data_IF_025484592658
#
_entry.id   IF_025484592658
#
_cell.length_a   1.000
_cell.length_b   1.000
_cell.length_c   1.000
_cell.angle_alpha   90.00
_cell.angle_beta   90.00
_cell.angle_gamma   90.00
#
_symmetry.space_group_name_H-M   'P 1'
#
loop_
_entity.id
_entity.type
_entity.pdbx_description
1 polymer ?
#
# COMPACT_ATOMS: atom_id res chain seq x y z
N UNK A 1 27.25 18.30 -20.05
CA UNK A 1 25.76 19.74 -19.79
C UNK A 1 25.22 19.54 -18.91
N UNK A 2 25.07 20.44 -18.00
CA UNK A 2 24.41 20.82 -17.26
C UNK A 2 22.76 21.22 -17.59
N UNK A 3 21.97 20.64 -17.49
CA UNK A 3 20.58 21.04 -17.24
C UNK A 3 20.02 22.38 -16.33
N UNK A 4 19.96 23.63 -16.63
CA UNK A 4 19.43 24.21 -16.09
C UNK A 4 17.68 24.52 -16.19
N UNK A 5 17.28 23.61 -15.36
CA UNK A 5 15.76 23.57 -14.68
C UNK A 5 15.12 25.10 -14.08
N UNK A 6 15.04 25.57 -15.39
CA UNK A 6 13.70 27.20 -15.01
C UNK A 6 12.01 26.36 -15.12
N UNK A 7 11.46 26.10 -13.63
CA UNK A 7 10.44 25.20 -13.41
C UNK A 7 10.12 23.82 -13.80
N UNK A 8 11.22 23.04 -14.04
CA UNK A 8 10.67 21.76 -14.55
C UNK A 8 11.34 20.83 -13.64
N UNK A 9 10.77 19.95 -13.34
CA UNK A 9 11.09 18.88 -12.80
C UNK A 9 11.74 17.43 -13.36
N UNK A 10 12.81 16.93 -13.50
CA UNK A 10 12.89 15.83 -14.33
C UNK A 10 11.16 14.39 -14.57
N UNK A 11 11.23 14.39 -13.24
CA UNK A 11 10.00 13.52 -12.83
C UNK A 11 9.25 14.10 -11.92
N UNK A 12 7.80 13.74 -11.26
CA UNK A 12 7.38 13.71 -10.06
C UNK A 12 6.33 13.11 -9.66
N UNK A 13 6.30 12.77 -8.35
CA UNK A 13 5.53 11.47 -7.96
C UNK A 13 4.62 12.26 -6.96
N UNK A 14 3.17 11.90 -7.01
CA UNK A 14 2.22 12.44 -6.09
C UNK A 14 1.59 11.75 -5.21
N UNK A 15 1.90 11.63 -3.83
CA UNK A 15 1.41 10.96 -2.70
C UNK A 15 0.29 11.69 -2.10
N UNK A 16 -0.58 10.94 -1.83
CA UNK A 16 -1.58 11.69 -0.88
C UNK A 16 -0.86 12.71 0.80
N UNK A 17 -0.82 13.91 0.59
CA UNK A 17 -0.22 14.81 1.10
C UNK A 17 1.57 15.15 0.62
N UNK A 18 2.22 14.35 0.22
CA UNK A 18 3.25 14.42 -0.43
C UNK A 18 3.87 14.49 -1.77
N UNK A 19 4.23 15.46 -2.73
CA UNK A 19 4.62 15.74 -3.92
C UNK A 19 6.34 15.64 -3.48
N UNK A 20 6.89 14.32 -4.78
CA UNK A 20 8.80 14.20 -4.67
C UNK A 20 9.03 14.51 -6.18
N UNK A 21 10.25 15.28 -6.51
CA UNK A 21 10.23 15.61 -7.53
C UNK A 21 11.59 15.47 -7.67
N UNK A 22 11.81 15.15 -8.78
CA UNK A 22 13.50 15.02 -8.79
C UNK A 22 13.90 15.84 -10.06
N UNK A 23 14.65 16.45 -9.00
CA UNK A 23 15.46 17.82 -9.70
C UNK A 23 16.74 17.39 -10.54
N UNK A 24 17.53 16.46 -10.04
CA UNK A 24 19.13 15.98 -10.55
C UNK A 24 19.39 14.57 -9.97
N UNK A 25 20.08 13.86 -10.97
CA UNK A 25 20.34 12.35 -10.53
C UNK A 25 21.83 11.72 -11.20
N UNK A 26 22.76 11.83 -10.98
CA UNK A 26 24.05 10.90 -11.75
C UNK A 26 24.73 10.41 -10.32
N UNK A 27 25.57 9.58 -10.80
CA UNK A 27 26.90 8.95 -9.65
C UNK A 27 26.29 7.96 -8.35
N UNK A 28 24.90 8.19 -8.90
CA UNK A 28 24.10 7.58 -7.30
C UNK A 28 23.58 8.42 -6.31
N UNK A 29 24.26 10.14 -6.89
CA UNK A 29 23.28 10.93 -5.97
C UNK A 29 22.19 11.56 -6.64
N UNK A 30 21.30 11.61 -5.86
CA UNK A 30 19.90 12.56 -6.44
C UNK A 30 19.85 13.37 -5.35
N UNK A 31 19.24 14.34 -5.82
CA UNK A 31 18.39 16.21 -5.65
C UNK A 31 17.51 15.89 -5.99
N UNK A 32 16.23 15.88 -4.75
CA UNK A 32 14.62 15.56 -4.64
C UNK A 32 14.22 16.78 -3.55
N UNK A 33 13.32 17.49 -5.15
CA UNK A 33 12.43 18.32 -3.63
C UNK A 33 11.00 17.95 -3.41
N UNK A 34 10.73 18.17 -1.91
CA UNK A 34 9.69 17.70 -1.70
C UNK A 34 8.73 18.47 -1.27
N UNK A 35 7.62 18.96 -1.33
CA UNK A 35 6.16 19.20 -0.48
C UNK A 35 5.11 18.73 0.36
N UNK A 36 5.17 18.78 1.35
CA UNK A 36 4.55 17.74 2.26
C UNK A 36 3.09 18.96 2.68
N UNK A 37 1.99 18.45 2.73
CA UNK A 37 1.13 18.98 3.07
C UNK A 37 0.97 19.11 4.63
N UNK A 38 0.37 19.97 5.46
CA UNK A 38 -0.09 19.90 6.57
C UNK A 38 -0.35 18.40 7.41
N UNK A 39 0.02 17.93 8.45
CA UNK A 39 -0.27 16.80 9.12
C UNK A 39 0.23 15.34 8.76
N UNK A 40 1.10 15.82 7.54
CA UNK A 40 1.87 15.00 6.66
C UNK A 40 3.28 14.71 7.67
N UNK A 41 3.49 13.44 7.46
CA UNK A 41 4.44 12.91 7.84
C UNK A 41 5.91 12.04 7.06
N UNK A 42 7.05 12.33 6.85
CA UNK A 42 8.20 11.70 6.33
C UNK A 42 9.43 11.84 7.22
N UNK A 43 10.22 10.47 6.89
CA UNK A 43 11.24 10.23 7.89
C UNK A 43 12.12 9.34 6.66
N UNK A 44 13.33 9.03 7.45
CA UNK A 44 14.74 8.38 7.37
C UNK A 44 14.36 7.21 7.78
N UNK A 45 14.85 5.84 7.75
CA UNK A 45 14.46 4.92 8.30
C UNK A 45 15.79 3.84 8.34
N UNK A 46 16.73 3.25 9.29
CA UNK A 46 17.75 2.55 8.96
C UNK A 46 17.38 1.41 8.02
N UNK A 47 18.77 1.24 7.35
CA UNK A 47 18.12 -0.40 6.17
C UNK A 47 19.64 -0.88 5.92
N UNK A 48 19.19 -2.13 5.95
CA UNK A 48 20.40 -2.88 5.80
C UNK A 48 21.46 -2.87 4.54
N UNK A 49 22.69 -2.70 4.80
CA UNK A 49 23.30 -2.28 3.18
C UNK A 49 23.11 -0.36 3.02
N UNK A 50 22.71 0.22 3.27
CA UNK A 50 22.05 1.64 3.23
C UNK A 50 23.17 2.70 3.57
N UNK A 51 24.42 2.75 3.16
CA UNK A 51 25.44 3.80 3.64
C UNK A 51 25.48 4.90 3.11
N UNK A 52 24.39 5.63 2.68
CA UNK A 52 23.82 6.87 1.65
C UNK A 52 24.48 8.06 2.85
N UNK A 53 24.83 9.03 2.31
CA UNK A 53 24.42 10.47 2.83
C UNK A 53 22.97 10.69 3.02
N UNK A 54 22.34 11.19 4.25
CA UNK A 54 20.97 11.65 3.60
C UNK A 54 20.69 13.17 4.37
N UNK A 55 20.73 14.05 3.69
CA UNK A 55 20.74 15.73 4.07
C UNK A 55 19.13 15.85 3.52
N UNK A 56 18.65 17.05 4.25
CA UNK A 56 17.67 17.67 4.21
C UNK A 56 17.97 19.66 4.22
N UNK A 57 17.21 19.97 3.41
CA UNK A 57 17.61 21.81 3.62
C UNK A 57 16.10 22.30 3.38
N UNK A 58 14.90 22.87 4.45
CA UNK A 58 13.91 23.47 4.38
C UNK A 58 13.90 24.70 3.55
N UNK A 59 13.00 24.88 2.90
CA UNK A 59 13.12 25.74 1.36
C UNK A 59 11.98 26.89 2.23
N UNK A 60 10.97 26.41 2.91
CA UNK A 60 9.80 26.91 3.12
C UNK A 60 9.05 26.35 4.14
N UNK A 61 8.40 27.18 4.83
CA UNK A 61 7.07 25.92 5.91
C UNK A 61 8.39 25.84 7.68
N UNK A 62 8.03 24.41 8.12
CA UNK A 62 8.75 23.84 9.33
C UNK A 62 8.53 22.48 9.43
N UNK A 63 9.35 21.80 9.92
CA UNK A 63 9.50 20.21 9.97
C UNK A 63 9.78 20.13 11.38
N UNK A 64 9.03 19.22 12.04
CA UNK A 64 9.40 18.86 13.52
C UNK A 64 9.79 17.40 13.78
N UNK A 65 11.10 17.43 13.93
CA UNK A 65 11.54 16.33 14.16
C UNK A 65 10.82 15.59 15.53
N UNK A 66 9.73 14.31 15.72
CA UNK A 66 9.69 13.60 16.53
C UNK A 66 10.59 12.72 17.02
N UNK A 67 11.28 13.13 18.46
CA UNK A 67 12.37 12.51 19.44
C UNK A 67 11.99 12.38 20.60
N UNK A 68 12.15 11.48 21.66
CA UNK A 68 11.83 11.29 22.94
C UNK A 68 11.96 12.73 23.97
N UNK A 69 11.90 13.28 23.46
CA UNK A 69 12.10 15.21 24.33
C UNK A 69 13.53 15.57 23.88
N UNK A 70 13.73 16.86 23.79
CA UNK A 70 13.26 17.86 23.16
C UNK A 70 12.10 17.43 21.89
N UNK A 71 11.38 18.09 21.04
CA UNK A 71 11.04 17.83 19.86
C UNK A 71 12.27 19.02 19.58
N UNK A 72 12.53 18.62 17.98
CA UNK A 72 13.16 20.00 17.79
C UNK A 72 12.80 19.95 15.73
N UNK A 73 12.69 21.27 15.89
CA UNK A 73 12.02 21.90 14.78
C UNK A 73 13.38 22.18 13.39
N UNK A 74 13.23 22.36 12.75
CA UNK A 74 13.71 22.67 11.42
C UNK A 74 12.78 23.85 10.37
N UNK A 75 13.19 25.56 10.21
CA UNK A 75 12.60 26.31 9.30
C UNK A 75 13.12 26.09 8.13
N UNK A 76 12.65 27.06 7.26
CA UNK A 76 13.18 27.53 6.40
C UNK A 76 14.86 28.54 6.63
N UNK A 77 15.99 27.87 5.78
CA UNK A 77 17.46 28.21 6.05
C UNK A 77 17.91 26.67 6.83
N UNK A 78 17.53 25.96 7.76
CA UNK A 78 17.73 25.47 8.51
C UNK A 78 17.89 23.68 7.31
N UNK A 79 19.26 22.97 7.73
CA UNK A 79 19.61 21.97 7.53
C UNK A 79 19.68 20.78 8.06
N UNK A 80 19.16 19.33 8.11
CA UNK A 80 19.58 18.24 8.66
C UNK A 80 20.32 17.50 7.62
N UNK A 81 21.37 16.37 8.47
CA UNK A 81 21.81 15.46 7.56
C UNK A 81 22.06 14.23 8.66
N UNK A 82 22.58 13.00 7.93
CA UNK A 82 22.75 11.55 8.26
C UNK A 82 23.65 10.97 7.10
N UNK A 83 24.67 9.89 8.22
CA UNK A 83 25.65 9.18 7.37
C UNK A 83 26.10 7.89 8.15
N UNK A 84 25.80 6.99 7.73
CA UNK A 84 24.25 6.43 7.44
C UNK A 84 23.48 6.65 8.58
N UNK A 85 22.03 6.81 7.66
CA UNK A 85 21.29 6.75 9.23
C UNK A 85 20.90 5.08 9.72
N UNK A 86 21.36 5.10 11.09
CA UNK A 86 21.18 4.70 12.43
C UNK A 86 19.82 4.07 13.05
N UNK A 87 19.35 4.84 13.01
CA UNK A 87 17.55 4.82 13.86
C UNK A 87 16.92 5.76 12.93
N UNK A 88 15.57 5.62 13.49
CA UNK A 88 14.77 6.84 12.89
C UNK A 88 14.18 7.60 12.99
N UNK A 89 14.12 8.91 12.06
CA UNK A 89 13.85 10.09 12.11
C UNK A 89 12.76 10.61 11.54
N UNK A 90 11.80 10.52 12.27
CA UNK A 90 10.14 11.08 11.84
C UNK A 90 10.00 12.69 11.74
N UNK A 91 10.06 12.71 10.75
CA UNK A 91 9.59 14.86 10.79
C UNK A 91 7.86 14.72 10.62
N UNK A 92 7.23 15.75 10.87
CA UNK A 92 5.88 16.13 10.77
C UNK A 92 5.99 17.68 10.30
N UNK A 93 4.79 17.90 9.49
CA UNK A 93 4.45 19.12 8.89
C UNK A 93 3.40 19.45 9.47
N UNK A 94 3.58 21.02 9.83
CA UNK A 94 2.24 21.45 10.59
C UNK A 94 1.90 22.21 10.08
N UNK A 95 2.29 23.05 8.64
CA UNK A 95 2.06 23.62 7.75
C UNK A 95 2.17 22.78 6.48
N UNK A 96 2.35 23.48 5.34
CA UNK A 96 2.70 23.12 3.66
C UNK A 96 4.26 23.44 3.67
N UNK A 97 5.31 22.28 4.27
CA UNK A 97 6.63 22.19 4.02
C UNK A 97 7.25 22.08 2.67
N UNK A 98 8.59 22.67 2.62
CA UNK A 98 8.74 22.50 0.95
C UNK A 98 10.37 22.73 1.66
N UNK A 99 10.73 21.14 1.29
CA UNK A 99 12.64 20.99 1.46
C UNK A 99 13.28 20.13 -0.07
N UNK A 100 14.64 20.76 0.20
CA UNK A 100 15.48 19.79 -0.46
C UNK A 100 15.54 18.25 0.12
N UNK A 101 15.61 17.37 -0.24
CA UNK A 101 16.17 16.15 0.12
C UNK A 101 17.47 15.54 -0.71
N UNK A 102 19.04 15.64 -0.83
CA UNK A 102 19.54 15.49 -1.17
C UNK A 102 19.95 13.98 -0.68
N UNK A 103 20.38 13.31 -1.26
CA UNK A 103 20.59 11.36 -1.10
C UNK A 103 22.01 10.96 -1.98
N UNK A 104 23.08 10.50 -1.32
CA UNK A 104 24.29 10.23 -2.06
C UNK A 104 24.06 8.95 -2.43
N UNK A 105 22.18 7.67 -2.47
CA UNK A 105 22.20 6.61 -3.26
C UNK A 105 21.03 6.82 -4.04
N UNK A 106 20.12 6.18 -4.69
CA UNK A 106 19.34 5.96 -6.21
C UNK A 106 17.81 6.23 -5.28
N UNK A 107 17.15 7.12 -4.04
CA UNK A 107 15.74 6.54 -3.27
C UNK A 107 15.04 7.09 -4.47
N UNK A 108 15.05 7.82 -5.39
CA UNK A 108 13.83 8.64 -5.87
C UNK A 108 13.23 7.66 -7.43
N UNK A 109 14.66 6.90 -8.14
CA UNK A 109 13.94 6.07 -9.18
C UNK A 109 13.74 4.90 -8.55
N UNK A 110 14.05 4.41 -7.21
CA UNK A 110 13.42 3.30 -6.76
C UNK A 110 11.95 3.30 -6.28
N UNK A 111 11.46 4.87 -5.99
CA UNK A 111 10.25 4.96 -5.44
C UNK A 111 9.24 5.61 -6.93
N UNK A 112 10.21 5.62 -8.00
CA UNK A 112 9.56 5.91 -9.20
C UNK A 112 9.15 4.33 -10.11
N UNK A 113 9.96 3.95 -9.14
CA UNK A 113 9.85 2.68 -10.16
C UNK A 113 8.56 1.83 -9.35
N UNK A 114 8.67 1.75 -8.42
CA UNK A 114 7.81 0.78 -7.95
C UNK A 114 6.46 1.27 -7.42
N UNK A 115 6.48 2.76 -7.96
CA UNK A 115 5.02 3.48 -8.39
C UNK A 115 4.53 3.52 -9.68
N UNK A 116 5.49 2.64 -10.67
CA UNK A 116 5.35 3.25 -11.71
C UNK A 116 4.81 0.82 -12.40
N UNK A 117 5.35 0.62 -11.66
CA UNK A 117 5.60 -1.22 -11.61
C UNK A 117 3.84 -1.32 -10.68
N UNK A 118 3.60 -0.81 -9.86
CA UNK A 118 2.37 -0.68 -8.76
C UNK A 118 0.95 -0.34 -10.14
N UNK A 119 1.02 1.11 -11.14
CA UNK A 119 0.28 1.34 -11.74
C UNK A 119 0.52 0.34 -13.10
N UNK A 120 1.12 -0.20 -13.54
CA UNK A 120 1.23 -0.53 -14.66
C UNK A 120 0.36 -2.25 -14.41
N UNK A 121 0.85 -2.67 -13.06
CA UNK A 121 0.07 -4.13 -12.72
C UNK A 121 -1.54 -3.37 -12.06
N UNK A 122 -2.38 -2.74 -11.80
CA UNK A 122 -3.18 -1.89 -12.14
C UNK A 122 -3.75 -2.24 -13.05
N UNK A 123 -2.58 -1.25 -14.17
CA UNK A 123 -4.16 -1.50 -15.63
C UNK A 123 -4.46 -2.37 -16.52
N UNK A 124 -3.25 -3.28 -16.37
CA UNK A 124 -3.31 -5.15 -16.99
C UNK A 124 -4.46 -5.52 -16.26
N UNK A 125 -4.73 -5.25 -14.73
CA UNK A 125 -5.54 -6.26 -13.89
C UNK A 125 -6.66 -5.46 -14.65
N UNK A 126 -7.17 -4.48 -14.80
CA UNK A 126 -8.51 -3.91 -15.07
C UNK A 126 -8.39 -4.03 -16.60
N UNK A 127 -7.69 -3.97 -17.72
CA UNK A 127 -8.13 -4.35 -19.07
C UNK A 127 -8.21 -6.03 -18.81
N UNK A 128 -7.44 -6.87 -18.06
CA UNK A 128 -8.08 -8.53 -18.28
C UNK A 128 -9.27 -8.48 -17.32
N UNK A 129 -9.63 -8.37 -15.87
CA UNK A 129 -10.32 -8.93 -15.54
C UNK A 129 -12.03 -8.04 -15.10
N UNK A 130 -11.51 -6.76 -15.73
CA UNK A 130 -12.80 -5.90 -15.90
C UNK A 130 -12.83 -4.96 -14.25
N UNK A 131 -12.34 -5.55 -13.44
CA UNK A 131 -12.51 -4.22 -12.07
C UNK A 131 -11.96 -3.14 -12.22
N UNK A 132 -12.42 -1.93 -11.93
CA UNK A 132 -12.24 -0.55 -11.95
C UNK A 132 -11.18 -0.21 -11.25
N UNK A 133 -10.17 0.39 -11.40
CA UNK A 133 -8.97 1.04 -10.57
C UNK A 133 -9.98 1.75 -9.16
N UNK A 134 -10.88 2.03 -8.80
CA UNK A 134 -12.09 2.12 -8.16
C UNK A 134 -12.38 1.09 -7.43
N UNK A 135 -12.27 -0.13 -7.59
CA UNK A 135 -12.65 -1.01 -6.80
C UNK A 135 -11.17 -1.51 -5.58
N UNK A 136 -10.11 -1.25 -6.68
CA UNK A 136 -9.04 -1.63 -5.76
C UNK A 136 -8.76 -0.24 -5.45
N UNK A 137 -9.12 0.43 -5.08
CA UNK A 137 -8.60 2.14 -4.83
C UNK A 137 -9.00 1.79 -3.65
N UNK A 138 -11.26 1.73 -3.73
CA UNK A 138 -11.93 1.38 -2.32
C UNK A 138 -11.17 0.12 -1.43
N UNK A 139 -11.39 -0.74 -1.66
CA UNK A 139 -10.77 -1.80 -0.55
C UNK A 139 -9.53 -1.10 -0.21
N UNK A 140 -8.55 -0.55 -0.60
CA UNK A 140 -6.88 0.19 -0.03
C UNK A 140 -7.22 1.34 0.91
N UNK A 141 -8.24 1.53 0.55
CA UNK A 141 -8.61 3.24 1.47
C UNK A 141 -9.55 2.86 2.58
N UNK A 142 -10.15 1.91 2.71
CA UNK A 142 -10.79 0.95 3.66
C UNK A 142 -9.86 0.04 4.59
N UNK A 143 -9.13 -0.42 3.56
CA UNK A 143 -7.52 -1.32 4.48
C UNK A 143 -6.69 -0.39 5.35
N UNK A 144 -6.50 1.14 4.36
CA UNK A 144 -5.46 1.85 5.06
C UNK A 144 -6.17 2.27 6.31
N UNK A 145 -7.33 3.00 6.79
CA UNK A 145 -7.96 2.97 7.39
C UNK A 145 -8.38 2.07 8.86
N UNK A 146 -8.35 1.30 8.27
CA UNK A 146 -7.92 0.10 9.47
C UNK A 146 -6.92 -0.32 9.96
N UNK A 147 -6.08 0.07 9.38
CA UNK A 147 -4.62 -0.20 9.86
C UNK A 147 -4.16 0.75 10.64
N UNK A 148 -4.64 1.84 10.48
CA UNK A 148 -4.16 3.32 10.82
C UNK A 148 -4.99 3.03 12.51
N UNK A 149 -6.29 2.54 12.40
CA UNK A 149 -7.34 2.38 13.56
C UNK A 149 -6.64 1.32 14.56
N UNK A 150 -5.99 0.64 14.01
CA UNK A 150 -5.10 -0.66 14.62
C UNK A 150 -3.88 -0.09 15.44
N UNK A 151 -2.99 1.29 14.84
CA UNK A 151 -2.12 1.69 15.08
C UNK A 151 -0.42 1.42 14.48
N UNK A 152 -0.47 0.23 13.13
CA UNK A 152 0.10 -0.31 12.51
C UNK A 152 1.21 0.53 12.53
N UNK A 153 2.79 0.46 12.27
CA UNK A 153 3.67 1.08 11.67
C UNK A 153 3.42 1.32 10.82
N UNK A 154 4.44 2.08 9.94
CA UNK A 154 4.72 2.55 8.49
C UNK A 154 5.13 1.29 7.86
N UNK A 155 5.68 0.60 8.10
CA UNK A 155 5.97 -0.76 7.29
C UNK A 155 4.86 -1.71 7.23
N UNK A 156 3.74 -1.94 8.07
CA UNK A 156 2.91 -2.50 8.39
C UNK A 156 1.76 -1.92 7.49
N UNK A 157 1.70 -0.82 7.67
CA UNK A 157 0.93 0.18 6.45
C UNK A 157 1.46 0.30 4.75
N UNK A 158 2.53 0.32 4.85
CA UNK A 158 3.04 0.13 3.80
C UNK A 158 2.76 -1.37 3.20
N UNK A 159 3.16 -2.15 3.78
CA UNK A 159 2.80 -3.74 3.52
C UNK A 159 1.26 -3.67 3.10
N UNK A 160 0.62 -3.50 3.78
CA UNK A 160 -0.82 -2.88 3.57
C UNK A 160 -1.37 -2.58 2.39
N UNK A 161 -1.10 -1.39 2.02
CA UNK A 161 -1.71 -0.82 1.08
C UNK A 161 -1.14 -1.49 -0.33
N UNK A 162 -0.01 -1.66 -0.71
CA UNK A 162 0.33 -2.94 -1.65
C UNK A 162 -0.27 -3.62 -1.44
N UNK A 163 -0.98 -4.43 -0.31
CA UNK A 163 -1.55 -5.55 -1.17
C UNK A 163 -2.88 -5.88 -1.32
N UNK A 164 -3.12 -4.46 -0.11
CA UNK A 164 -4.73 -4.63 -0.42
C UNK A 164 -4.64 -4.25 -2.06
N UNK A 165 -4.45 -3.07 -2.48
CA UNK A 165 -4.54 -2.83 -3.73
C UNK A 165 -4.31 -3.58 -5.14
N UNK A 166 -3.43 -4.91 -4.74
CA UNK A 166 -2.56 -6.05 -5.91
C UNK A 166 -3.29 -7.13 -5.02
N UNK A 167 -4.32 -7.24 -4.26
CA UNK A 167 -4.94 -8.72 -4.05
C UNK A 167 -4.87 -9.30 -5.00
N UNK A 168 -5.54 -8.69 -6.06
CA UNK A 168 -6.42 -9.66 -6.82
C UNK A 168 -5.30 -9.78 -8.29
N UNK A 169 -3.66 -9.41 -8.48
CA UNK A 169 -2.81 -9.63 -9.10
C UNK A 169 -2.74 -10.58 -9.95
N UNK A 170 -2.69 -11.73 -9.21
CA UNK A 170 -2.63 -13.04 -10.08
C UNK A 170 -3.60 -13.49 -10.86
N UNK A 171 -4.62 -12.76 -11.00
CA UNK A 171 -6.02 -12.97 -11.76
C UNK A 171 -5.34 -12.75 -13.54
N UNK A 172 -3.87 -12.09 -13.12
CA UNK A 172 -3.29 -12.07 -14.89
C UNK A 172 -3.02 -13.27 -15.57
N UNK A 173 -2.72 -13.93 -14.50
CA UNK A 173 -2.62 -15.80 -15.20
C UNK A 173 -3.84 -16.62 -15.04
N UNK A 174 -4.52 -16.11 -14.58
CA UNK A 174 -5.97 -16.91 -14.69
C UNK A 174 -6.37 -16.74 -16.50
N UNK A 175 -6.81 -18.19 -17.04
CA UNK A 175 -6.99 -17.78 -18.45
C UNK A 175 -8.52 -17.16 -18.91
N UNK A 176 -8.81 -16.75 -19.48
CA UNK A 176 -9.98 -15.84 -19.88
C UNK A 176 -11.20 -16.35 -19.58
N UNK A 177 -11.10 -17.65 -20.43
CA UNK A 177 -12.34 -18.06 -20.95
C UNK A 177 -12.98 -18.60 -19.50
N UNK A 178 -12.02 -19.28 -17.98
CA UNK A 178 -12.28 -19.12 -16.66
C UNK A 178 -13.05 -18.02 -16.33
N UNK A 179 -11.91 -16.68 -16.10
CA UNK A 179 -12.28 -15.55 -15.45
C UNK A 179 -13.50 -14.68 -16.17
N UNK A 180 -14.02 -14.76 -17.23
CA UNK A 180 -14.89 -14.18 -18.25
C UNK A 180 -16.60 -15.06 -18.06
N UNK A 181 -16.14 -15.91 -17.73
CA UNK A 181 -17.24 -17.00 -18.00
C UNK A 181 -18.52 -16.56 -17.76
N UNK A 182 -19.37 -16.61 -18.56
CA UNK A 182 -21.07 -16.54 -18.07
C UNK A 182 -21.82 -17.39 -17.32
N UNK A 183 -21.58 -17.58 -16.15
CA UNK A 183 -22.17 -18.80 -15.51
C UNK A 183 -21.71 -19.37 -14.20
N UNK A 184 -21.71 -20.58 -13.55
CA UNK A 184 -20.92 -21.13 -12.42
C UNK A 184 -19.61 -21.72 -12.96
N UNK A 185 -18.81 -21.59 -12.67
CA UNK A 185 -17.43 -22.17 -12.46
C UNK A 185 -17.50 -23.63 -12.11
N UNK A 186 -16.98 -24.68 -13.11
CA UNK A 186 -16.98 -26.33 -12.64
C UNK A 186 -15.50 -26.55 -11.31
N UNK A 187 -16.07 -27.49 -10.77
CA UNK A 187 -14.47 -27.93 -10.06
C UNK A 187 -13.68 -27.45 -10.26
N UNK A 188 -13.10 -28.23 -11.95
CA UNK A 188 -11.70 -27.99 -12.25
C UNK A 188 -11.53 -26.29 -12.19
N UNK A 189 -12.38 -25.43 -13.12
CA UNK A 189 -12.00 -24.44 -13.20
C UNK A 189 -12.13 -23.52 -12.30
N UNK A 190 -12.95 -24.10 -10.89
CA UNK A 190 -12.79 -23.54 -9.28
C UNK A 190 -11.18 -23.66 -9.21
N UNK A 191 -10.92 -24.69 -9.36
CA UNK A 191 -9.57 -25.28 -8.57
C UNK A 191 -8.04 -24.06 -9.58
N UNK A 192 -8.16 -23.56 -10.41
CA UNK A 192 -7.82 -22.84 -11.49
C UNK A 192 -8.09 -21.46 -10.96
N UNK A 193 -9.14 -21.11 -10.54
CA UNK A 193 -9.39 -19.65 -10.21
C UNK A 193 -8.48 -19.37 -8.86
N UNK A 194 -8.53 -20.55 -7.77
CA UNK A 194 -8.12 -19.83 -6.77
C UNK A 194 -6.35 -20.04 -6.34
N UNK A 195 -6.15 -20.10 -7.76
CA UNK A 195 -4.34 -20.16 -7.84
C UNK A 195 -3.80 -18.43 -8.27
N UNK A 196 -4.92 -17.72 -8.30
CA UNK A 196 -4.83 -16.53 -8.41
C UNK A 196 -4.09 -15.78 -7.17
N UNK A 197 -4.50 -15.78 -5.69
CA UNK A 197 -4.02 -15.81 -4.72
C UNK A 197 -2.23 -16.47 -4.75
N UNK A 198 -1.95 -17.30 -5.29
CA UNK A 198 -0.55 -18.29 -5.54
C UNK A 198 0.28 -17.20 -6.59
N UNK A 199 -0.86 -17.23 -7.74
CA UNK A 199 0.02 -16.27 -8.69
C UNK A 199 0.53 -14.73 -8.46
N UNK A 200 -0.54 -14.63 -7.33
CA UNK A 200 -0.13 -13.13 -7.34
C UNK A 200 1.20 -12.86 -6.64
N UNK A 201 1.03 -13.51 -5.72
CA UNK A 201 2.71 -13.55 -4.98
C UNK A 201 3.90 -13.47 -5.96
N UNK A 202 3.84 -14.44 -6.80
CA UNK A 202 4.65 -15.11 -7.74
C UNK A 202 4.98 -13.81 -8.91
N UNK A 203 3.86 -12.72 -9.11
CA UNK A 203 4.17 -11.76 -9.56
C UNK A 203 5.10 -11.08 -9.08
N UNK A 204 4.59 -10.38 -7.72
CA UNK A 204 5.00 -9.63 -7.11
C UNK A 204 6.43 -9.92 -6.70
N UNK A 205 6.72 -10.82 -6.23
CA UNK A 205 8.26 -11.91 -6.22
C UNK A 205 8.97 -11.41 -7.10
N UNK A 206 8.71 -12.11 -8.49
CA UNK A 206 9.65 -11.57 -9.48
C UNK A 206 10.09 -10.16 -9.93
N UNK A 207 9.14 -8.98 -9.59
CA UNK A 207 9.90 -7.52 -9.44
C UNK A 207 11.25 -7.29 -8.70
N UNK A 208 11.49 -8.24 -8.03
CA UNK A 208 12.79 -8.28 -6.71
C UNK A 208 12.73 -7.48 -5.93
N UNK A 209 11.83 -6.40 -5.96
CA UNK A 209 11.29 -5.20 -4.90
C UNK A 209 11.19 -5.98 -3.40
N UNK A 210 11.92 -5.84 -2.14
CA UNK A 210 12.08 -6.31 -1.14
C UNK A 210 10.40 -6.18 -0.65
N UNK A 211 9.77 -4.77 -0.89
CA UNK A 211 8.42 -4.34 -0.38
C UNK A 211 7.23 -4.86 -1.25
N UNK A 212 7.50 -4.91 -2.02
CA UNK A 212 6.48 -6.24 -3.69
C UNK A 212 6.84 -7.77 -3.10
N UNK A 213 8.18 -8.55 -2.86
CA UNK A 213 8.25 -9.96 -2.10
C UNK A 213 7.31 -10.04 -0.74
N UNK A 214 7.51 -8.94 0.31
CA UNK A 214 6.44 -8.80 1.63
C UNK A 214 5.08 -8.30 1.20
N UNK A 215 4.55 -7.46 0.71
CA UNK A 215 3.07 -7.81 0.26
C UNK A 215 2.76 -8.85 -0.56
N UNK A 216 3.22 -9.50 -1.77
CA UNK A 216 3.09 -11.23 -1.98
C UNK A 216 2.80 -12.26 -0.85
N UNK A 217 3.25 -12.07 0.39
CA UNK A 217 3.02 -13.27 1.44
C UNK A 217 1.40 -12.30 1.83
N UNK A 218 1.02 -11.31 1.92
CA UNK A 218 0.04 -11.10 2.33
C UNK A 218 -1.36 -11.32 1.42
N UNK A 219 -0.81 -10.70 -0.05
CA UNK A 219 -1.66 -11.47 -1.32
C UNK A 219 -2.10 -12.68 -1.66
N UNK A 220 -0.92 -13.88 -1.23
CA UNK A 220 -0.99 -14.79 -1.46
C UNK A 220 -2.37 -15.43 -0.35
N UNK A 221 -2.55 -14.73 0.62
CA UNK A 221 -3.07 -15.31 1.62
C UNK A 221 -4.69 -14.77 2.12
N UNK A 222 -4.97 -13.74 1.06
CA UNK A 222 -6.39 -12.81 1.13
C UNK A 222 -7.79 -13.84 1.00
N UNK A 223 -7.98 -14.95 0.68
CA UNK A 223 -8.97 -16.17 0.82
C UNK A 223 -8.60 -17.23 1.71
N UNK A 224 -7.75 -16.72 2.92
CA UNK A 224 -7.34 -17.53 3.92
C UNK A 224 -8.59 -17.35 4.93
N UNK A 225 -9.60 -18.41 5.40
CA UNK A 225 -10.47 -18.21 6.22
C UNK A 225 -9.95 -18.94 7.23
N UNK A 226 -10.48 -18.22 8.71
CA UNK A 226 -10.47 -17.94 9.84
C UNK A 226 -10.55 -19.65 10.89
N UNK A 227 -11.54 -20.61 9.78
CA UNK A 227 -11.32 -21.66 10.34
C UNK A 227 -10.63 -23.05 9.48
N UNK A 228 -9.99 -22.37 7.96
CA UNK A 228 -9.19 -23.42 8.13
C UNK A 228 -9.59 -23.69 6.63
N UNK A 229 -10.72 -23.23 5.80
CA UNK A 229 -11.13 -23.97 4.75
C UNK A 229 -11.20 -22.85 3.58
N UNK A 230 -10.09 -21.83 3.81
CA UNK A 230 -9.74 -20.95 3.12
C UNK A 230 -8.82 -22.06 1.72
N UNK A 231 -7.98 -20.91 1.18
CA UNK A 231 -6.73 -21.10 0.28
C UNK A 231 -6.60 -20.34 0.04
N UNK A 232 -4.40 -20.74 -0.32
CA UNK A 232 -4.65 -21.86 -0.95
C UNK A 232 -3.89 -23.51 -0.01
N UNK A 233 -3.57 -22.56 1.41
CA UNK A 233 -2.84 -23.87 2.35
C UNK A 233 -3.84 -24.32 3.48
N UNK A 234 -4.98 -23.59 3.79
CA UNK A 234 -6.05 -23.45 4.66
C UNK A 234 -5.63 -22.94 5.95
N UNK A 235 -4.82 -22.21 6.24
CA UNK A 235 -4.54 -21.47 7.25
C UNK A 235 -5.12 -21.52 8.40
N UNK A 236 -5.35 -21.19 9.28
CA UNK A 236 -6.07 -21.17 10.90
C UNK A 236 -5.70 -20.27 11.23
N UNK A 237 -6.74 -19.16 11.96
CA UNK A 237 -6.66 -18.49 13.29
C UNK A 237 -5.27 -17.56 12.37
N UNK A 238 -4.51 -17.78 13.69
CA UNK A 238 -3.13 -16.59 14.14
C UNK A 238 -2.10 -17.12 12.82
N UNK A 239 -2.49 -18.33 12.42
CA UNK A 239 -1.71 -18.41 11.04
C UNK A 239 -2.10 -17.73 9.70
N UNK A 240 -2.83 -16.76 9.52
CA UNK A 240 -3.30 -15.99 8.57
C UNK A 240 -3.06 -14.70 9.13
N UNK A 241 -1.84 -13.98 8.17
CA UNK A 241 -1.27 -12.72 8.70
C UNK A 241 -2.49 -11.57 8.80
N UNK A 242 -2.44 -10.63 9.85
CA UNK A 242 -3.22 -9.57 10.33
C UNK A 242 -4.13 -8.88 9.30
N UNK A 243 -3.09 -8.42 8.49
CA UNK A 243 -2.74 -7.49 6.85
C UNK A 243 -4.20 -8.19 5.86
N UNK A 244 -3.54 -9.91 5.64
CA UNK A 244 -4.70 -10.41 4.91
C UNK A 244 -6.09 -10.65 5.47
N UNK A 245 -6.43 -10.94 6.93
CA UNK A 245 -7.58 -10.94 7.55
C UNK A 245 -8.08 -9.62 7.36
N UNK A 246 -7.55 -8.46 7.36
CA UNK A 246 -8.42 -6.91 7.05
C UNK A 246 -8.65 -7.03 5.84
N UNK A 247 -7.63 -7.25 5.09
CA UNK A 247 -8.27 -7.52 3.18
C UNK A 247 -8.94 -8.40 3.00
N UNK A 248 -9.65 -9.41 3.93
CA UNK A 248 -10.79 -10.56 3.22
C UNK A 248 -12.01 -9.33 3.77
N UNK A 249 -11.84 -8.98 4.80
CA UNK A 249 -12.98 -8.30 5.22
C UNK A 249 -13.70 -7.05 4.01
N UNK A 250 -12.73 -6.47 4.39
CA UNK A 250 -12.83 -5.61 3.20
C UNK A 250 -13.42 -5.47 1.89
N UNK A 251 -12.92 -6.59 1.02
CA UNK A 251 -12.88 -7.09 0.22
C UNK A 251 -14.34 -7.58 -0.10
N UNK A 252 -14.66 -8.30 0.67
CA UNK A 252 -15.93 -8.91 0.95
C UNK A 252 -17.10 -7.71 1.10
N UNK A 253 -16.22 -6.89 2.48
CA UNK A 253 -17.79 -5.50 2.33
C UNK A 253 -18.06 -4.90 1.02
N UNK A 254 -16.83 -4.69 0.63
CA UNK A 254 -16.56 -3.80 -1.17
C UNK A 254 -17.72 -4.46 -2.25
N UNK A 255 -17.56 -5.97 -2.18
CA UNK A 255 -18.24 -6.66 -2.81
C UNK A 255 -19.18 -7.04 -2.72
N UNK A 256 -20.29 -6.69 -1.22
CA UNK A 256 -21.52 -6.66 -1.31
C UNK A 256 -22.06 -5.40 -1.28
N UNK A 257 -21.56 -4.47 -1.31
CA UNK A 257 -22.22 -3.37 -1.53
C UNK A 257 -22.25 -2.36 -3.19
N UNK A 258 -20.73 -3.30 -3.64
CA UNK A 258 -20.95 -2.61 -5.01
C UNK A 258 -21.67 -3.08 -5.62
N UNK A 259 -22.52 -2.58 -6.81
CA UNK A 259 -23.03 -3.21 -7.82
C UNK A 259 -22.06 -3.92 -8.96
N UNK A 260 -22.60 -5.24 -9.27
CA UNK A 260 -21.75 -5.94 -10.30
C UNK A 260 -23.09 -6.41 -11.43
N UNK A 261 -22.23 -6.68 -12.62
CA UNK A 261 -23.25 -7.20 -13.77
C UNK A 261 -25.00 -7.63 -13.69
N UNK A 262 -24.62 -8.56 -12.59
CA UNK A 262 -25.53 -9.39 -12.57
C UNK A 262 -26.11 -9.19 -11.11
N UNK A 263 -25.87 -8.25 -10.09
CA UNK A 263 -26.25 -8.02 -9.26
C UNK A 263 -26.21 -6.51 -8.73
N UNK A 264 -27.55 -5.76 -8.10
CA UNK A 264 -26.92 -4.60 -7.23
C UNK A 264 -26.78 -4.63 -5.92
N UNK A 265 -25.90 -3.68 -5.77
CA UNK A 265 -25.13 -3.56 -4.52
C UNK A 265 -25.82 -3.82 -3.11
N UNK A 266 -25.93 -4.28 -1.93
CA UNK A 266 -26.63 -4.65 -0.56
C UNK A 266 -26.46 -3.04 -0.53
N UNK A 267 -27.07 -2.46 0.83
CA UNK A 267 -27.66 -1.72 1.90
C UNK A 267 -26.06 -2.00 2.65
N UNK A 268 -25.27 -1.00 3.50
CA UNK A 268 -24.55 -1.34 4.52
C UNK A 268 -24.85 -1.75 5.74
N UNK A 269 -25.55 -1.84 5.94
CA UNK A 269 -26.47 -2.58 7.37
C UNK A 269 -26.56 -3.92 6.66
N UNK A 270 -27.25 -4.29 5.76
CA UNK A 270 -26.87 -5.54 5.25
C UNK A 270 -25.40 -6.62 4.82
N UNK A 271 -24.65 -5.46 4.62
CA UNK A 271 -23.05 -6.15 4.36
C UNK A 271 -22.63 -6.39 5.72
N UNK A 272 -22.80 -5.49 6.78
CA UNK A 272 -22.31 -5.62 8.18
C UNK A 272 -22.53 -6.84 9.03
N UNK A 273 -24.13 -6.78 8.73
CA UNK A 273 -24.85 -8.84 9.29
C UNK A 273 -24.57 -9.33 8.74
N UNK A 274 -23.96 -9.69 7.20
CA UNK A 274 -23.74 -10.45 6.53
C UNK A 274 -21.81 -11.31 6.95
N UNK A 275 -21.14 -9.62 7.13
CA UNK A 275 -19.60 -9.85 7.48
C UNK A 275 -20.04 -10.35 9.52
N UNK A 276 -20.69 -9.82 10.24
CA UNK A 276 -21.13 -10.12 11.61
C UNK A 276 -21.61 -12.06 11.54
N UNK A 277 -22.17 -12.19 10.42
CA UNK A 277 -22.76 -13.87 10.80
C UNK A 277 -21.49 -14.86 10.40
N UNK A 278 -20.26 -14.01 9.42
CA UNK A 278 -19.50 -15.14 9.38
C UNK A 278 -18.13 -15.17 10.23
N UNK A 279 -18.40 -14.27 10.94
CA UNK A 279 -17.45 -14.06 12.46
C UNK A 279 -16.90 -15.05 12.95
N UNK A 280 -15.67 -15.91 13.15
CA UNK A 280 -15.27 -17.01 13.58
C UNK A 280 -15.14 -17.90 12.60
N UNK A 281 -15.75 -17.68 11.53
CA UNK A 281 -15.74 -18.96 10.57
C UNK A 281 -14.86 -18.56 9.27
N UNK A 282 -15.86 -17.26 8.47
CA UNK A 282 -14.58 -16.80 7.23
C UNK A 282 -13.41 -15.76 7.92
N UNK A 283 -14.18 -14.76 8.67
CA UNK A 283 -13.29 -13.84 8.99
C UNK A 283 -12.54 -13.84 10.55
N UNK A 284 -11.91 -13.34 10.97
CA UNK A 284 -11.03 -13.25 12.18
C UNK A 284 -11.83 -12.25 13.75
N UNK A 285 -12.78 -12.75 14.23
CA UNK A 285 -13.37 -12.55 15.12
C UNK A 285 -12.55 -10.60 15.69
N UNK A 286 -11.53 -10.82 15.96
CA UNK A 286 -10.99 -9.71 16.27
C UNK A 286 -11.34 -8.20 15.41
N UNK A 287 -10.66 -8.87 14.12
CA UNK A 287 -11.01 -7.60 13.02
C UNK A 287 -12.71 -7.47 12.45
N UNK A 288 -13.54 -8.42 12.95
CA UNK A 288 -14.90 -8.26 12.66
C UNK A 288 -15.11 -7.07 13.50
N UNK A 289 -15.05 -7.29 14.70
CA UNK A 289 -15.31 -6.98 16.03
C UNK A 289 -14.36 -5.23 16.05
N UNK A 290 -13.52 -4.66 15.62
CA UNK A 290 -12.91 -3.49 14.67
C UNK A 290 -13.85 -2.98 13.83
N UNK A 291 -13.71 -3.57 13.19
CA UNK A 291 -14.92 -3.10 11.47
C UNK A 291 -15.78 -2.28 12.01
N UNK A 292 -16.68 -3.19 12.55
CA UNK A 292 -17.79 -3.07 13.68
C UNK A 292 -18.27 -1.54 14.28
N UNK A 293 -16.74 -1.82 14.80
CA UNK A 293 -16.72 -0.45 15.64
C UNK A 293 -16.22 1.27 14.79
N UNK A 294 -15.42 1.02 13.84
CA UNK A 294 -15.56 1.54 12.87
C UNK A 294 -16.46 1.98 11.65
N UNK A 295 -17.93 1.56 11.96
CA UNK A 295 -18.83 1.06 10.68
C UNK A 295 -19.66 2.83 10.90
N UNK A 296 -19.41 3.87 11.59
CA UNK A 296 -19.59 5.29 11.73
C UNK A 296 -18.70 6.15 10.35
N UNK A 297 -16.95 5.78 10.36
CA UNK A 297 -16.49 5.81 9.56
C UNK A 297 -16.37 4.89 8.19
N UNK A 298 -16.60 3.99 7.51
CA UNK A 298 -17.01 3.21 6.80
C UNK A 298 -18.24 4.21 5.61
#
# INVERSE_FOLDING_TARGET
MGIINEDRFIETVHMKGLQISLIASGDGTEVIYHKLHADTRWGLEPQEDWNAMEFIHILSGELILQSDNPKKSYKAGDSFYKTPVKEHYYFQAEETTEFLYVTSQPVFHHYSMITKNLMDLAVSIEEKDGYTVDHCSRINKLSMLFGEYLGFNSKQLMSLNIASFLHDVGKLKIPLEILRKPGKLTNEEWEIMKKHSEFGKEILEQTGLPILIQAGKIVEQHHERHDGKGYPYGLKGEEISVEASIIAVVDSYDAIISDRVYRKGKTKDEALQEILRCKGTMYNPYIVDIFLKMKDKI
#
